data_IF_849658443979
#
_entry.id   IF_849658443979
#
_cell.length_a   1.000
_cell.length_b   1.000
_cell.length_c   1.000
_cell.angle_alpha   90.00
_cell.angle_beta   90.00
_cell.angle_gamma   90.00
#
_symmetry.space_group_name_H-M   'P 1'
#
loop_
_entity.id
_entity.type
_entity.pdbx_description
1 polymer ?
2 polymer ?
3 water ?
#
# COMPACT_ATOMS: atom_id res chain seq x y z
N UNK A 2 1.34 -19.01 -14.51
CA UNK A 2 2.37 -18.04 -14.94
C UNK A 2 2.19 -16.67 -14.29
N UNK A 3 0.93 -16.32 -14.03
CA UNK A 3 0.63 -15.02 -13.49
C UNK A 3 1.12 -14.91 -12.05
N UNK A 4 1.17 -16.04 -11.33
CA UNK A 4 1.62 -16.02 -9.95
C UNK A 4 3.15 -15.97 -9.83
N UNK A 5 3.89 -16.66 -10.70
CA UNK A 5 5.35 -16.48 -10.76
C UNK A 5 5.70 -15.04 -11.06
N UNK A 6 4.92 -14.45 -11.93
CA UNK A 6 5.17 -13.05 -12.24
C UNK A 6 4.83 -12.14 -11.04
N UNK A 7 3.70 -12.37 -10.35
CA UNK A 7 3.45 -11.54 -9.18
C UNK A 7 4.53 -11.73 -8.15
N UNK A 8 5.06 -12.93 -8.00
CA UNK A 8 6.13 -13.11 -7.07
C UNK A 8 7.32 -12.26 -7.49
N UNK A 9 7.63 -12.23 -8.78
CA UNK A 9 8.77 -11.42 -9.22
C UNK A 9 8.52 -9.93 -8.94
N UNK A 10 7.30 -9.43 -9.22
CA UNK A 10 7.06 -8.01 -8.88
C UNK A 10 7.31 -7.77 -7.40
N UNK A 11 6.95 -8.68 -6.51
CA UNK A 11 7.23 -8.57 -5.07
C UNK A 11 8.74 -8.44 -4.78
N UNK A 12 9.59 -9.23 -5.42
CA UNK A 12 11.01 -9.20 -5.10
C UNK A 12 11.75 -8.07 -5.84
N UNK A 13 11.23 -7.69 -7.02
CA UNK A 13 11.84 -6.59 -7.75
C UNK A 13 11.45 -5.24 -7.20
N UNK A 14 10.16 -5.12 -6.86
CA UNK A 14 9.61 -3.80 -6.55
C UNK A 14 9.09 -3.68 -5.10
N UNK A 15 9.23 -4.73 -4.28
CA UNK A 15 8.77 -4.69 -2.91
C UNK A 15 7.32 -4.23 -2.81
N UNK A 16 6.46 -4.83 -3.63
CA UNK A 16 5.04 -4.52 -3.58
C UNK A 16 4.26 -5.72 -4.09
N UNK A 17 3.09 -5.89 -3.53
CA UNK A 17 2.18 -6.93 -3.99
C UNK A 17 0.78 -6.34 -4.04
N UNK A 18 0.14 -6.57 -5.18
CA UNK A 18 -1.22 -6.17 -5.34
C UNK A 18 -2.03 -7.45 -5.10
N UNK A 19 -2.84 -7.47 -4.04
CA UNK A 19 -3.47 -8.71 -3.65
C UNK A 19 -4.70 -8.96 -4.47
N UNK A 20 -5.49 -7.93 -4.76
CA UNK A 20 -6.73 -8.06 -5.50
C UNK A 20 -7.20 -6.74 -5.99
N UNK A 21 -8.09 -6.75 -6.96
CA UNK A 21 -8.68 -5.57 -7.54
C UNK A 21 -10.17 -5.79 -7.71
N UNK A 22 -10.93 -4.75 -7.55
CA UNK A 22 -12.38 -4.81 -7.73
C UNK A 22 -12.93 -3.46 -8.10
N UNK A 23 -14.08 -3.38 -8.74
CA UNK A 23 -14.70 -2.18 -9.13
C UNK A 23 -15.99 -2.03 -8.32
N UNK A 24 -16.23 -0.94 -7.61
CA UNK A 24 -17.38 -0.76 -6.74
C UNK A 24 -18.08 0.53 -7.20
N UNK A 25 -18.90 1.07 -6.29
CA UNK A 25 -19.75 2.24 -6.56
C UNK A 25 -18.90 3.49 -6.70
N UNK A 26 -17.71 3.53 -6.14
CA UNK A 26 -16.89 4.73 -6.27
C UNK A 26 -15.81 4.65 -7.39
N UNK A 27 -15.36 3.49 -7.81
CA UNK A 27 -14.32 3.39 -8.82
C UNK A 27 -13.60 2.06 -8.78
N UNK A 28 -12.34 2.07 -9.24
CA UNK A 28 -11.53 0.88 -9.41
C UNK A 28 -10.56 0.81 -8.23
N UNK A 29 -10.53 -0.26 -7.47
CA UNK A 29 -9.79 -0.36 -6.21
C UNK A 29 -8.83 -1.50 -6.21
N UNK A 30 -7.78 -1.34 -5.45
CA UNK A 30 -6.76 -2.34 -5.26
C UNK A 30 -6.42 -2.42 -3.80
N UNK A 31 -6.18 -3.63 -3.31
CA UNK A 31 -5.61 -3.88 -1.99
C UNK A 31 -4.15 -4.17 -2.19
N UNK A 32 -3.27 -3.33 -1.53
CA UNK A 32 -1.83 -3.38 -1.79
C UNK A 32 -1.03 -3.45 -0.50
N UNK A 33 0.06 -4.23 -0.53
CA UNK A 33 1.10 -4.08 0.51
C UNK A 33 2.42 -3.76 -0.10
N UNK A 34 3.15 -2.81 0.53
CA UNK A 34 4.51 -2.44 0.09
C UNK A 34 5.45 -2.61 1.26
N UNK A 35 6.65 -3.09 0.98
CA UNK A 35 7.77 -3.01 1.93
C UNK A 35 8.53 -4.28 1.87
N UNK A 36 9.38 -4.48 2.86
CA UNK A 36 10.40 -5.53 2.79
C UNK A 36 10.48 -6.21 4.15
N UNK A 37 10.76 -7.54 4.11
CA UNK A 37 11.15 -8.32 5.31
C UNK A 37 12.64 -8.46 5.44
N UNK A 41 16.79 -9.71 13.35
CA UNK A 41 16.81 -9.14 12.05
C UNK A 41 15.66 -9.71 11.32
N UNK A 42 15.36 -11.00 11.52
CA UNK A 42 14.11 -11.53 10.93
C UNK A 42 12.91 -10.77 11.47
N UNK A 43 13.10 -10.05 12.60
CA UNK A 43 12.12 -9.14 13.19
C UNK A 43 12.12 -7.77 12.51
N UNK A 44 13.10 -7.47 11.64
CA UNK A 44 13.17 -6.20 10.95
C UNK A 44 12.40 -6.35 9.63
N UNK A 45 11.21 -5.81 9.59
CA UNK A 45 10.49 -5.69 8.34
C UNK A 45 9.79 -4.36 8.46
N UNK A 46 9.52 -3.74 7.31
CA UNK A 46 8.83 -2.45 7.26
C UNK A 46 7.83 -2.62 6.14
N UNK A 47 6.54 -2.63 6.48
CA UNK A 47 5.45 -2.89 5.51
C UNK A 47 4.30 -1.94 5.77
N UNK A 48 3.72 -1.34 4.70
CA UNK A 48 2.46 -0.61 4.75
C UNK A 48 1.43 -1.32 3.89
N UNK A 49 0.28 -1.49 4.43
CA UNK A 49 -0.88 -2.02 3.66
C UNK A 49 -1.82 -0.82 3.37
N UNK A 50 -2.38 -0.75 2.16
CA UNK A 50 -3.25 0.36 1.83
C UNK A 50 -4.21 -0.07 0.71
N UNK A 51 -5.32 0.65 0.62
CA UNK A 51 -6.18 0.59 -0.55
C UNK A 51 -5.85 1.76 -1.44
N UNK A 52 -5.84 1.50 -2.74
CA UNK A 52 -5.62 2.51 -3.74
C UNK A 52 -6.82 2.48 -4.67
N UNK A 53 -7.45 3.63 -4.81
CA UNK A 53 -8.66 3.77 -5.62
C UNK A 53 -8.42 4.70 -6.78
N UNK A 54 -9.06 4.44 -7.88
CA UNK A 54 -9.03 5.28 -9.04
C UNK A 54 -10.48 5.71 -9.27
N UNK A 55 -10.73 6.99 -9.15
CA UNK A 55 -12.08 7.51 -9.08
C UNK A 55 -12.21 8.61 -10.06
N UNK A 56 -13.41 8.75 -10.64
CA UNK A 56 -13.64 9.91 -11.48
C UNK A 56 -13.96 11.07 -10.56
N UNK A 57 -13.12 12.12 -10.64
CA UNK A 57 -13.33 13.36 -9.96
C UNK A 57 -13.87 14.40 -10.90
N UNK A 58 -13.53 15.66 -10.59
CA UNK A 58 -14.07 16.75 -11.40
C UNK A 58 -13.63 16.54 -12.84
N UNK A 59 -14.56 16.82 -13.78
CA UNK A 59 -14.33 16.71 -15.22
C UNK A 59 -13.95 15.29 -15.66
N UNK A 60 -14.31 14.27 -14.89
CA UNK A 60 -14.11 12.86 -15.28
C UNK A 60 -12.63 12.51 -15.34
N UNK A 61 -11.75 13.38 -14.83
CA UNK A 61 -10.36 13.03 -14.76
C UNK A 61 -10.21 12.04 -13.62
N UNK A 62 -9.42 11.01 -13.82
CA UNK A 62 -9.21 10.00 -12.80
C UNK A 62 -8.30 10.62 -11.73
N UNK A 63 -8.77 10.57 -10.48
CA UNK A 63 -7.98 10.93 -9.31
C UNK A 63 -7.64 9.70 -8.56
N UNK A 64 -6.55 9.69 -7.83
CA UNK A 64 -6.16 8.56 -7.01
C UNK A 64 -6.51 8.81 -5.55
N UNK A 65 -7.08 7.83 -4.88
CA UNK A 65 -7.29 7.84 -3.46
C UNK A 65 -6.34 6.82 -2.87
N UNK A 66 -5.68 7.21 -1.79
CA UNK A 66 -4.89 6.34 -0.92
C UNK A 66 -5.56 6.25 0.43
N UNK A 67 -5.84 5.02 0.91
CA UNK A 67 -6.45 4.85 2.21
C UNK A 67 -5.61 3.84 2.99
N UNK A 68 -4.82 4.28 3.96
CA UNK A 68 -3.97 3.31 4.68
C UNK A 68 -4.82 2.37 5.54
N UNK A 69 -4.34 1.14 5.69
CA UNK A 69 -5.07 0.09 6.39
C UNK A 69 -4.26 -0.20 7.63
N UNK A 70 -4.61 0.43 8.74
CA UNK A 70 -3.79 0.45 9.92
C UNK A 70 -4.41 -0.20 11.13
N UNK A 71 -5.63 -0.74 11.00
CA UNK A 71 -6.39 -1.19 12.16
C UNK A 71 -5.73 -2.39 12.82
N UNK A 72 -5.21 -3.34 12.04
CA UNK A 72 -4.66 -4.55 12.64
C UNK A 72 -3.18 -4.43 13.00
N UNK A 73 -2.53 -3.28 12.80
CA UNK A 73 -1.11 -3.16 13.12
C UNK A 73 -0.93 -2.89 14.61
N UNK A 74 0.16 -3.41 15.15
CA UNK A 74 0.47 -3.24 16.56
C UNK A 74 1.06 -1.85 16.81
N UNK A 75 1.03 -1.44 18.07
CA UNK A 75 1.63 -0.15 18.41
C UNK A 75 3.14 -0.14 18.04
N UNK A 76 3.82 -1.27 18.24
CA UNK A 76 5.24 -1.30 17.88
C UNK A 76 5.45 -1.11 16.38
N UNK A 77 4.58 -1.73 15.55
CA UNK A 77 4.69 -1.57 14.11
C UNK A 77 4.41 -0.14 13.67
N UNK A 78 3.40 0.49 14.28
CA UNK A 78 3.07 1.88 13.95
C UNK A 78 4.17 2.83 14.33
N UNK A 79 4.81 2.60 15.49
CA UNK A 79 5.86 3.50 15.87
C UNK A 79 6.97 3.41 14.87
N UNK A 80 7.30 2.18 14.47
CA UNK A 80 8.35 2.03 13.49
C UNK A 80 7.95 2.69 12.19
N UNK A 81 6.71 2.44 11.71
CA UNK A 81 6.24 3.09 10.51
C UNK A 81 6.41 4.61 10.62
N UNK A 82 5.84 5.19 11.68
CA UNK A 82 5.88 6.65 11.86
C UNK A 82 7.29 7.21 11.90
N UNK A 83 8.26 6.43 12.36
CA UNK A 83 9.66 6.85 12.39
C UNK A 83 10.30 6.79 10.99
N UNK A 84 9.68 6.08 10.04
CA UNK A 84 10.27 5.97 8.72
C UNK A 84 9.53 6.79 7.66
N UNK A 85 8.22 6.97 7.82
CA UNK A 85 7.37 7.47 6.76
C UNK A 85 6.96 8.90 7.06
N UNK A 86 6.76 9.73 6.05
CA UNK A 86 6.12 11.04 6.25
C UNK A 86 4.73 10.98 6.88
N UNK A 87 4.36 12.02 7.60
CA UNK A 87 3.15 12.04 8.41
C UNK A 87 1.88 11.96 7.54
N UNK A 88 1.98 12.38 6.28
CA UNK A 88 0.78 12.36 5.47
C UNK A 88 0.35 10.95 5.12
N UNK A 89 1.24 9.99 5.25
CA UNK A 89 0.85 8.63 4.85
C UNK A 89 0.07 7.92 5.89
N UNK A 90 -0.37 8.60 6.95
CA UNK A 90 -1.20 8.00 7.97
C UNK A 90 -2.62 8.53 7.93
N UNK A 91 -3.04 9.08 6.80
CA UNK A 91 -4.42 9.49 6.61
C UNK A 91 -4.79 9.26 5.14
N UNK A 92 -6.08 9.40 4.83
CA UNK A 92 -6.54 9.19 3.46
C UNK A 92 -6.12 10.40 2.64
N UNK A 93 -5.54 10.14 1.47
CA UNK A 93 -5.08 11.18 0.58
C UNK A 93 -5.71 11.07 -0.79
N UNK A 94 -5.78 12.20 -1.48
CA UNK A 94 -6.09 12.29 -2.89
C UNK A 94 -4.92 12.90 -3.63
N UNK A 95 -4.61 12.45 -4.83
CA UNK A 95 -3.51 12.99 -5.62
C UNK A 95 -3.72 12.68 -7.08
N UNK A 96 -3.08 13.41 -7.97
CA UNK A 96 -3.32 13.19 -9.40
C UNK A 96 -2.71 11.90 -9.89
N UNK A 97 -3.36 11.32 -10.87
CA UNK A 97 -2.87 10.09 -11.47
C UNK A 97 -1.43 10.22 -11.96
N UNK A 98 -1.07 11.42 -12.42
CA UNK A 98 0.29 11.64 -12.90
C UNK A 98 1.34 11.58 -11.81
N UNK A 99 0.93 11.60 -10.55
CA UNK A 99 1.88 11.49 -9.45
C UNK A 99 1.94 10.08 -8.87
N UNK A 100 1.37 9.08 -9.54
CA UNK A 100 1.25 7.78 -8.91
C UNK A 100 2.61 7.14 -8.64
N UNK A 101 3.50 7.17 -9.63
CA UNK A 101 4.82 6.58 -9.43
C UNK A 101 5.58 7.35 -8.37
N UNK A 102 5.44 8.68 -8.32
CA UNK A 102 6.12 9.43 -7.26
C UNK A 102 5.66 9.00 -5.88
N UNK A 103 4.38 8.69 -5.77
CA UNK A 103 3.81 8.19 -4.54
C UNK A 103 4.41 6.86 -4.15
N UNK A 104 4.41 5.91 -5.09
CA UNK A 104 5.04 4.61 -4.85
C UNK A 104 6.49 4.78 -4.35
N UNK A 105 7.25 5.63 -5.06
CA UNK A 105 8.67 5.79 -4.74
C UNK A 105 8.83 6.43 -3.38
N UNK A 106 7.92 7.29 -2.98
CA UNK A 106 7.99 7.87 -1.64
C UNK A 106 7.79 6.83 -0.55
N UNK A 107 6.81 5.96 -0.72
CA UNK A 107 6.65 4.90 0.26
C UNK A 107 7.82 3.94 0.22
N UNK A 108 8.30 3.61 -0.99
CA UNK A 108 9.35 2.61 -1.13
C UNK A 108 10.60 3.08 -0.45
N UNK A 109 11.00 4.34 -0.72
CA UNK A 109 12.27 4.82 -0.17
C UNK A 109 12.17 4.90 1.32
N UNK A 110 11.01 5.27 1.81
CA UNK A 110 10.78 5.41 3.23
C UNK A 110 10.83 4.06 3.94
N UNK A 111 10.23 3.05 3.32
CA UNK A 111 10.19 1.73 3.94
C UNK A 111 11.56 1.11 3.95
N UNK A 112 12.38 1.46 2.97
CA UNK A 112 13.73 0.91 2.83
C UNK A 112 14.75 1.60 3.71
N UNK A 113 14.37 2.64 4.45
CA UNK A 113 15.29 3.27 5.41
C UNK A 113 15.82 2.26 6.44
N UNK B 2 7.23 -27.91 8.65
CA UNK B 2 8.40 -27.04 8.55
C UNK B 2 8.14 -25.69 7.83
N UNK B 3 7.60 -25.76 6.60
CA UNK B 3 7.57 -24.57 5.74
C UNK B 3 6.77 -23.41 6.32
N UNK B 4 5.67 -23.63 7.02
CA UNK B 4 4.99 -22.50 7.67
C UNK B 4 5.86 -21.77 8.67
N UNK B 5 6.86 -22.42 9.23
CA UNK B 5 7.64 -21.85 10.33
C UNK B 5 9.00 -21.38 9.90
N UNK B 6 9.72 -22.16 9.10
CA UNK B 6 11.06 -21.83 8.69
C UNK B 6 11.15 -21.22 7.31
N UNK B 7 10.03 -21.05 6.60
CA UNK B 7 10.10 -20.48 5.27
C UNK B 7 10.25 -18.99 5.29
N UNK B 8 10.69 -18.46 4.13
CA UNK B 8 10.85 -17.04 3.95
C UNK B 8 9.49 -16.35 4.00
N UNK B 9 9.32 -15.32 4.82
CA UNK B 9 8.05 -14.60 4.82
C UNK B 9 7.82 -13.86 3.49
N UNK B 10 6.55 -13.67 3.16
CA UNK B 10 6.19 -13.06 1.86
C UNK B 10 5.07 -12.07 2.08
N UNK B 11 4.97 -11.11 1.16
CA UNK B 11 3.84 -10.20 1.26
C UNK B 11 2.53 -10.85 0.91
N UNK B 12 2.56 -12.07 0.37
CA UNK B 12 1.27 -12.70 0.09
C UNK B 12 0.42 -12.84 1.34
N UNK B 13 1.02 -13.05 2.50
CA UNK B 13 0.22 -13.25 3.71
C UNK B 13 -0.37 -11.97 4.27
N UNK B 14 -0.17 -10.86 3.60
CA UNK B 14 -0.74 -9.64 4.08
C UNK B 14 -2.17 -9.46 3.60
N UNK B 15 -2.67 -10.38 2.75
CA UNK B 15 -4.07 -10.26 2.34
C UNK B 15 -4.98 -10.18 3.56
N UNK B 16 -4.68 -10.92 4.66
CA UNK B 16 -5.49 -10.89 5.87
C UNK B 16 -5.66 -9.51 6.44
N UNK B 17 -4.73 -8.59 6.15
CA UNK B 17 -4.84 -7.28 6.77
C UNK B 17 -6.10 -6.57 6.29
N UNK B 18 -6.64 -6.96 5.14
CA UNK B 18 -7.77 -6.24 4.56
C UNK B 18 -9.11 -6.78 5.02
N UNK B 19 -9.10 -7.81 5.83
CA UNK B 19 -10.37 -8.42 6.19
C UNK B 19 -11.19 -7.44 7.03
N UNK B 20 -12.42 -7.17 6.60
CA UNK B 20 -13.33 -6.31 7.35
C UNK B 20 -13.23 -4.83 7.04
N UNK B 21 -12.34 -4.43 6.13
CA UNK B 21 -12.18 -3.03 5.75
C UNK B 21 -13.04 -2.72 4.52
N UNK B 22 -13.84 -1.65 4.59
CA UNK B 22 -14.64 -1.21 3.45
C UNK B 22 -14.02 0.04 2.77
N UNK B 23 -14.18 0.14 1.43
CA UNK B 23 -13.81 1.37 0.72
C UNK B 23 -15.00 2.33 0.54
N UNK B 24 -16.15 2.01 1.10
CA UNK B 24 -17.31 2.92 0.99
C UNK B 24 -17.19 4.08 1.96
N UNK B 29 -13.54 12.43 2.53
CA UNK B 29 -12.66 13.33 3.26
C UNK B 29 -11.21 12.97 3.04
N UNK B 30 -10.58 13.59 2.03
CA UNK B 30 -9.22 13.25 1.64
C UNK B 30 -8.38 14.55 1.72
N UNK B 31 -7.15 14.42 2.16
CA UNK B 31 -6.16 15.52 2.11
C UNK B 31 -5.52 15.45 0.73
N UNK B 32 -5.60 16.55 -0.01
CA UNK B 32 -5.17 16.57 -1.40
C UNK B 32 -3.71 17.01 -1.46
N UNK B 33 -2.87 16.20 -2.09
CA UNK B 33 -1.45 16.46 -2.30
C UNK B 33 -1.13 16.39 -3.81
N UNK B 34 -0.43 17.39 -4.36
CA UNK B 34 -0.21 17.38 -5.81
C UNK B 34 1.00 16.55 -6.23
N UNK B 35 2.00 16.33 -5.39
CA UNK B 35 3.19 15.64 -5.86
C UNK B 35 3.99 15.21 -4.63
N UNK B 36 4.92 14.26 -4.84
CA UNK B 36 5.69 13.74 -3.72
C UNK B 36 7.14 13.83 -4.15
N UNK B 37 7.99 14.37 -3.27
CA UNK B 37 9.40 14.54 -3.57
C UNK B 37 10.19 13.23 -3.50
N UNK B 38 11.43 13.30 -3.97
CA UNK B 38 12.34 12.16 -3.94
C UNK B 38 13.42 12.33 -2.87
#
# INVERSE_FOLDING_TARGET
ENSEVIKDLYEYLCNVRVHKSYEDDSGLWFDISQGTHSGGSSDDYSIMDYKLGFVKGQAQVTEVIYAPVLKQRSTEELYSLQSKLPEYLFETLSFPLSSLNQFYNKIAKSLNK
SNAPYFGRPSLKTRAKQFEGVSSKDIGENCRRIEAFSD
#
